data_IF_499273779863
#
_entry.id   IF_499273779863
#
_cell.length_a   1.000
_cell.length_b   1.000
_cell.length_c   1.000
_cell.angle_alpha   90.00
_cell.angle_beta   90.00
_cell.angle_gamma   90.00
#
_symmetry.space_group_name_H-M   'P 1'
#
loop_
_entity.id
_entity.type
_entity.pdbx_description
1 polymer ?
#
# COMPACT_ATOMS: atom_id res chain seq x y z
N UNK A 1 40.12 30.27 -5.89
CA UNK A 1 39.46 30.57 -4.45
C UNK A 1 38.23 29.60 -4.29
N UNK A 2 38.15 28.82 -4.32
CA UNK A 2 38.05 28.01 -2.49
C UNK A 2 36.53 28.46 -2.14
N UNK A 3 35.63 26.81 -2.72
CA UNK A 3 35.07 26.34 -1.40
C UNK A 3 33.78 26.99 -0.79
N UNK A 4 32.56 26.46 -1.05
CA UNK A 4 32.06 25.09 0.10
C UNK A 4 30.68 24.82 -0.33
N UNK A 5 30.10 23.52 0.15
CA UNK A 5 29.14 22.66 0.33
C UNK A 5 28.33 23.47 1.57
N UNK A 6 26.65 23.19 1.92
CA UNK A 6 26.78 23.12 3.13
C UNK A 6 24.95 23.14 3.05
N UNK A 7 24.33 22.04 2.91
CA UNK A 7 23.88 21.00 4.21
C UNK A 7 23.26 22.14 5.16
N UNK A 8 22.06 22.84 4.98
CA UNK A 8 21.35 22.91 6.19
C UNK A 8 20.54 21.44 6.50
N UNK A 9 21.07 20.28 7.35
CA UNK A 9 20.29 20.12 8.56
C UNK A 9 20.04 20.63 9.68
N UNK A 10 18.92 21.80 9.86
CA UNK A 10 18.69 22.32 11.28
C UNK A 10 18.13 21.00 12.29
N UNK A 11 18.99 20.50 12.76
CA UNK A 11 19.10 20.35 13.97
C UNK A 11 17.69 21.17 15.04
N UNK A 12 16.61 20.31 14.97
CA UNK A 12 15.61 21.35 16.02
C UNK A 12 15.88 20.84 17.86
N UNK A 13 16.79 21.13 18.42
CA UNK A 13 16.66 20.62 20.11
C UNK A 13 15.50 20.88 20.84
N UNK A 14 15.10 20.01 21.21
CA UNK A 14 13.72 20.25 21.94
C UNK A 14 14.54 19.56 23.22
N UNK A 15 14.25 21.02 24.03
CA UNK A 15 14.36 21.22 26.14
C UNK A 15 13.28 20.57 26.58
N UNK A 16 13.18 19.65 27.48
CA UNK A 16 11.84 18.92 28.27
C UNK A 16 11.55 20.30 29.27
N UNK A 17 10.70 20.88 28.59
CA UNK A 17 9.74 21.73 29.50
C UNK A 17 9.21 20.75 30.80
N UNK A 18 9.18 21.10 31.97
CA UNK A 18 9.00 20.39 33.31
C UNK A 18 7.26 20.50 33.59
N UNK A 19 6.46 19.25 33.55
CA UNK A 19 5.45 19.89 34.88
C UNK A 19 4.25 20.25 34.44
N UNK A 20 3.13 19.52 33.16
CA UNK A 20 1.99 19.43 34.12
C UNK A 20 1.34 18.24 33.85
N UNK A 21 0.96 17.41 35.50
CA UNK A 21 0.69 16.23 35.72
C UNK A 21 -1.33 16.41 35.87
N UNK A 22 -1.21 17.11 34.42
CA UNK A 22 -2.86 16.49 34.33
C UNK A 22 -3.23 15.61 33.62
N UNK A 23 -4.08 14.54 33.91
CA UNK A 23 -4.67 13.28 33.08
C UNK A 23 -5.51 13.50 32.39
N UNK A 24 -5.53 14.68 31.05
CA UNK A 24 -6.15 15.05 30.18
C UNK A 24 -6.19 13.37 29.48
N UNK A 25 -7.29 13.02 29.56
CA UNK A 25 -7.64 12.17 28.62
C UNK A 25 -7.82 12.65 27.14
N UNK A 26 -6.50 12.91 26.35
CA UNK A 26 -6.44 12.55 25.18
C UNK A 26 -6.62 11.71 24.67
N UNK A 27 -7.81 11.19 24.55
CA UNK A 27 -8.41 10.70 23.22
C UNK A 27 -7.71 11.22 21.78
N UNK A 28 -6.84 10.88 21.31
CA UNK A 28 -6.86 10.83 19.94
C UNK A 28 -7.84 10.59 19.00
N UNK A 29 -8.88 10.97 18.94
CA UNK A 29 -9.82 10.47 18.21
C UNK A 29 -10.61 11.54 17.37
N UNK A 30 -9.41 11.80 16.95
CA UNK A 30 -9.55 12.84 15.50
C UNK A 30 -8.00 12.87 15.05
N UNK A 31 -8.24 12.01 13.74
CA UNK A 31 -6.98 11.71 13.20
C UNK A 31 -6.13 13.18 12.25
N UNK A 32 -4.77 13.20 12.04
CA UNK A 32 -4.20 14.55 11.89
C UNK A 32 -4.95 15.35 10.66
N UNK A 33 -5.31 16.21 10.84
CA UNK A 33 -6.16 17.63 10.04
C UNK A 33 -5.01 18.00 9.28
N UNK A 34 -5.17 17.89 7.81
CA UNK A 34 -4.40 18.74 6.56
C UNK A 34 -5.28 19.18 5.45
N UNK A 35 -4.55 20.59 5.48
CA UNK A 35 -4.88 21.39 4.23
C UNK A 35 -4.10 21.14 3.18
N UNK A 36 -4.81 20.58 2.41
CA UNK A 36 -4.47 20.45 0.62
C UNK A 36 -5.45 20.63 -0.16
N UNK A 37 -4.53 21.47 -1.25
CA UNK A 37 -5.92 21.45 -2.08
C UNK A 37 -5.59 20.22 -3.66
N UNK A 38 -6.73 19.94 -3.35
CA UNK A 38 -7.71 18.34 -4.28
C UNK A 38 -8.48 19.04 -5.35
N UNK A 39 -8.19 18.73 -6.93
CA UNK A 39 -9.63 18.76 -7.42
C UNK A 39 -10.56 18.01 -7.20
N UNK A 40 -12.03 18.74 -7.13
CA UNK A 40 -13.14 18.24 -7.10
C UNK A 40 -13.75 17.11 -7.58
N UNK A 41 -13.46 17.70 -9.16
CA UNK A 41 -13.93 16.99 -9.98
C UNK A 41 -13.44 15.09 -9.96
N UNK A 42 -12.32 15.38 -9.99
CA UNK A 42 -11.38 14.39 -9.72
C UNK A 42 -12.01 13.42 -8.64
N UNK A 43 -12.03 14.16 -7.72
CA UNK A 43 -12.22 13.45 -6.24
C UNK A 43 -13.49 12.70 -6.00
N UNK A 44 -14.49 13.36 -7.23
CA UNK A 44 -16.39 13.10 -6.87
C UNK A 44 -15.75 11.52 -7.74
N UNK A 45 -15.32 11.28 -9.27
CA UNK A 45 -15.27 10.77 -9.86
C UNK A 45 -14.50 9.00 -9.31
N UNK A 46 -13.35 9.14 -8.15
CA UNK A 46 -13.12 8.40 -7.53
C UNK A 46 -14.06 7.75 -6.90
N UNK A 47 -14.56 8.87 -6.03
CA UNK A 47 -15.54 8.32 -5.20
C UNK A 47 -16.96 7.69 -5.61
N UNK A 48 -16.96 7.81 -6.57
CA UNK A 48 -18.29 7.06 -7.53
C UNK A 48 -17.53 5.92 -7.89
N UNK A 49 -16.54 5.90 -8.39
CA UNK A 49 -16.04 4.62 -9.06
C UNK A 49 -15.83 3.37 -8.16
N UNK A 50 -15.58 3.48 -7.04
CA UNK A 50 -15.27 2.76 -6.30
C UNK A 50 -16.26 2.54 -4.71
N UNK A 51 -17.28 3.91 -4.45
CA UNK A 51 -18.15 3.57 -3.50
C UNK A 51 -17.81 4.38 -2.40
N UNK A 52 -16.92 5.30 -2.47
CA UNK A 52 -16.50 5.88 -0.97
C UNK A 52 -17.62 6.87 -0.37
N UNK A 53 -17.40 6.97 0.76
CA UNK A 53 -18.50 7.55 1.66
C UNK A 53 -18.31 9.15 1.83
N UNK A 54 -16.65 9.00 2.03
CA UNK A 54 -16.11 10.35 2.17
C UNK A 54 -14.67 10.80 1.85
N UNK A 55 -14.69 12.14 1.08
CA UNK A 55 -12.97 12.63 0.77
C UNK A 55 -11.82 12.33 1.29
N UNK A 56 -12.28 11.96 2.91
CA UNK A 56 -10.97 11.37 3.41
C UNK A 56 -10.58 9.64 3.37
N UNK A 57 -11.97 9.11 3.24
CA UNK A 57 -11.82 8.05 2.91
C UNK A 57 -11.24 7.67 1.63
N UNK A 58 -11.49 8.51 0.55
CA UNK A 58 -10.96 8.06 -0.82
C UNK A 58 -9.98 8.46 -0.92
N UNK A 59 -9.11 9.63 -0.54
CA UNK A 59 -8.22 9.81 -0.28
C UNK A 59 -6.70 9.34 0.04
N UNK A 60 -7.42 8.47 1.29
CA UNK A 60 -6.71 7.50 2.12
C UNK A 60 -6.56 5.79 1.39
N UNK A 61 -7.73 5.64 0.50
CA UNK A 61 -7.92 4.65 0.12
C UNK A 61 -6.97 4.60 -1.27
N UNK A 62 -6.60 6.02 -2.12
CA UNK A 62 -6.13 5.99 -2.91
C UNK A 62 -4.54 6.21 -2.83
N UNK A 63 -4.16 6.48 -1.15
CA UNK A 63 -2.90 6.57 -1.49
C UNK A 63 -2.15 5.49 -0.88
N UNK A 64 -2.87 4.25 -0.12
CA UNK A 64 -2.69 3.00 0.31
C UNK A 64 -2.94 2.03 -1.46
N UNK A 65 -3.51 2.48 -1.73
CA UNK A 65 -3.26 1.81 -3.69
C UNK A 65 -1.92 1.91 -4.11
N UNK A 66 -1.47 3.17 -4.01
CA UNK A 66 -0.39 3.51 -4.89
C UNK A 66 0.45 3.12 -4.45
N UNK A 67 0.79 2.77 -2.80
CA UNK A 67 1.52 2.18 -2.05
C UNK A 67 1.64 0.76 -2.12
N UNK A 68 0.75 0.30 -2.33
CA UNK A 68 -0.15 -0.91 -2.77
C UNK A 68 1.13 -2.07 -4.21
N UNK A 69 0.70 -0.81 -5.32
CA UNK A 69 1.46 -1.15 -6.85
C UNK A 69 2.90 -0.67 -6.44
N UNK A 70 3.28 0.12 -5.91
CA UNK A 70 4.32 0.34 -5.83
C UNK A 70 5.39 -0.98 -5.39
N UNK A 71 4.99 -1.58 -4.02
CA UNK A 71 5.55 -2.75 -3.63
C UNK A 71 5.02 -4.01 -4.63
N UNK A 72 4.06 -4.13 -5.09
CA UNK A 72 3.92 -4.98 -6.28
C UNK A 72 5.01 -5.29 -7.33
N UNK A 73 5.39 -4.07 -7.85
CA UNK A 73 6.08 -3.33 -8.81
C UNK A 73 7.39 -4.03 -8.53
N UNK A 74 7.76 -3.90 -7.08
CA UNK A 74 8.95 -4.76 -6.51
C UNK A 74 9.14 -5.30 -6.72
N UNK A 75 8.33 -6.50 -6.06
CA UNK A 75 8.39 -7.92 -5.95
C UNK A 75 8.31 -8.52 -7.52
N UNK A 76 7.75 -8.15 -8.22
CA UNK A 76 7.60 -8.57 -9.45
C UNK A 76 9.35 -7.98 -10.54
N UNK A 77 9.96 -7.10 -9.64
CA UNK A 77 11.16 -7.05 -10.40
C UNK A 77 11.74 -8.11 -9.77
N UNK A 78 12.04 -7.93 -8.41
CA UNK A 78 13.36 -8.82 -7.97
C UNK A 78 12.86 -10.21 -7.16
N UNK A 79 11.32 -10.50 -7.70
CA UNK A 79 11.03 -11.57 -7.46
C UNK A 79 10.63 -11.75 -5.38
N UNK A 80 9.91 -12.45 -5.28
CA UNK A 80 9.78 -13.26 -3.78
C UNK A 80 11.00 -13.35 -3.19
N UNK A 81 12.34 -13.21 -3.42
CA UNK A 81 13.63 -13.87 -2.70
C UNK A 81 13.65 -15.38 -2.24
N UNK A 82 12.62 -15.94 -2.53
CA UNK A 82 12.83 -17.52 -2.45
C UNK A 82 13.67 -18.35 -3.42
N UNK A 83 14.39 -19.08 -3.56
CA UNK A 83 14.67 -20.27 -4.32
C UNK A 83 13.91 -21.04 -4.67
N UNK A 84 13.95 -21.54 -5.47
CA UNK A 84 12.94 -22.53 -6.05
C UNK A 84 12.73 -23.48 -5.54
N UNK A 85 13.38 -24.40 -4.58
CA UNK A 85 12.78 -25.48 -3.71
C UNK A 85 11.96 -24.51 -2.75
N UNK A 86 12.17 -23.47 -2.11
CA UNK A 86 11.47 -22.98 -0.66
C UNK A 86 10.06 -22.05 -1.21
N UNK A 87 10.36 -21.91 -3.16
CA UNK A 87 9.08 -22.06 -3.66
C UNK A 87 8.17 -23.44 -3.88
N UNK A 88 8.75 -24.41 -4.46
CA UNK A 88 8.17 -25.28 -4.35
C UNK A 88 7.29 -25.93 -2.76
N UNK A 89 8.06 -25.94 -1.59
CA UNK A 89 8.01 -26.36 -0.37
C UNK A 89 6.56 -25.06 0.13
N UNK A 90 6.51 -24.22 -0.20
CA UNK A 90 5.56 -22.96 -0.23
C UNK A 90 4.28 -23.28 -0.28
N UNK A 91 3.91 -24.31 -1.48
CA UNK A 91 2.79 -24.71 -1.88
C UNK A 91 2.16 -25.85 -0.86
N UNK A 92 1.01 -25.74 -0.09
CA UNK A 92 0.63 -26.91 0.39
C UNK A 92 0.47 -28.32 -0.22
N UNK A 93 1.23 -29.57 0.16
CA UNK A 93 1.43 -30.85 -0.42
C UNK A 93 -0.19 -31.39 -0.53
N UNK A 94 -1.14 -30.68 -0.26
CA UNK A 94 -2.39 -31.68 -0.19
C UNK A 94 -3.21 -30.59 -1.32
N UNK A 95 -2.42 -29.53 -1.68
CA UNK A 95 -2.92 -28.59 -2.98
C UNK A 95 -3.16 -29.45 -4.24
N UNK A 96 -3.56 -29.74 -4.51
CA UNK A 96 -4.57 -31.21 -5.43
C UNK A 96 -5.67 -29.92 -6.44
N UNK A 97 -4.94 -29.34 -7.41
CA UNK A 97 -5.32 -28.91 -8.50
C UNK A 97 -6.60 -29.28 -9.15
N UNK A 98 -6.02 -30.35 -9.58
CA UNK A 98 -6.94 -31.47 -10.45
C UNK A 98 -8.04 -32.03 -10.21
N UNK A 99 -8.11 -31.91 -8.48
CA UNK A 99 -9.37 -32.39 -7.57
C UNK A 99 -10.27 -31.45 -7.62
N UNK A 100 -9.88 -30.18 -7.89
CA UNK A 100 -10.50 -28.81 -7.41
C UNK A 100 -11.28 -28.71 -8.67
N UNK A 101 -10.68 -28.49 -10.14
CA UNK A 101 -11.27 -28.17 -11.55
C UNK A 101 -11.95 -29.86 -11.84
N UNK A 102 -12.46 -30.37 -11.09
CA UNK A 102 -13.23 -31.33 -11.56
C UNK A 102 -14.44 -31.32 -11.92
N UNK A 103 -14.97 -30.12 -11.26
CA UNK A 103 -16.26 -29.62 -11.58
C UNK A 103 -16.67 -28.29 -12.48
N UNK A 104 -15.34 -27.93 -13.03
CA UNK A 104 -15.32 -26.76 -13.09
C UNK A 104 -15.44 -27.10 -15.22
N UNK A 105 -16.42 -26.36 -15.95
CA UNK A 105 -16.53 -26.72 -17.25
C UNK A 105 -15.14 -26.15 -17.85
N UNK A 106 -14.85 -26.52 -18.98
CA UNK A 106 -13.63 -26.14 -19.68
C UNK A 106 -13.82 -25.06 -20.54
N UNK A 107 -12.94 -23.95 -19.77
CA UNK A 107 -12.84 -22.68 -20.32
C UNK A 107 -12.48 -22.58 -21.70
N UNK A 108 -12.66 -21.60 -22.40
CA UNK A 108 -13.02 -21.05 -23.54
C UNK A 108 -11.57 -20.63 -24.07
N UNK A 109 -10.76 -20.10 -22.87
CA UNK A 109 -9.30 -19.79 -23.65
C UNK A 109 -8.44 -20.87 -23.54
N UNK A 110 -6.58 -20.50 -24.08
CA UNK A 110 -5.83 -21.56 -23.83
C UNK A 110 -6.25 -22.61 -24.79
N UNK A 111 -6.74 -23.15 -26.21
CA UNK A 111 -6.90 -23.53 -27.24
C UNK A 111 -5.43 -23.64 -27.97
N UNK A 112 -4.89 -25.03 -27.46
CA UNK A 112 -3.20 -25.32 -27.62
C UNK A 112 -2.98 -24.90 -29.28
N UNK A 113 -2.80 -23.64 -29.82
CA UNK A 113 -2.12 -23.84 -31.27
C UNK A 113 -1.12 -25.41 -31.91
N UNK A 114 -1.91 -25.69 -33.11
CA UNK A 114 -0.92 -27.15 -33.94
C UNK A 114 0.57 -26.29 -34.23
N UNK A 115 1.25 -27.23 -33.90
CA UNK A 115 3.02 -26.64 -34.14
C UNK A 115 2.97 -26.80 -35.35
#
# INVERSE_FOLDING_TARGET
>A
MLKQRATQQRAYKREPAAGLTETVKCHTWYGMKMTMHIDDALLERVMKAYGYESKTEAVEMALKEMDRRARLKEFMKNGLGLTKGELADAVDPAYDVLVMRAAEPAGEYGKRRPS
#
